data_IF_852701105408
#
_entry.id   IF_852701105408
#
_cell.length_a   1.000
_cell.length_b   1.000
_cell.length_c   1.000
_cell.angle_alpha   90.00
_cell.angle_beta   90.00
_cell.angle_gamma   90.00
#
_symmetry.space_group_name_H-M   'P 1'
#
loop_
_entity.id
_entity.type
_entity.pdbx_description
1 polymer ?
#
# COMPACT_ATOMS: atom_id res chain seq x y z
N UNK A 1 22.79 -4.00 -28.77
CA UNK A 1 23.27 -4.64 -29.91
C UNK A 1 24.28 -5.38 -29.01
N UNK A 2 23.56 -6.45 -28.59
CA UNK A 2 24.75 -8.21 -28.70
C UNK A 2 23.12 -9.63 -28.45
N UNK A 3 23.01 -10.23 -29.41
CA UNK A 3 22.32 -11.23 -28.70
C UNK A 3 23.48 -12.61 -28.80
N UNK A 4 23.61 -13.68 -28.50
CA UNK A 4 24.14 -14.88 -29.13
C UNK A 4 25.74 -15.71 -28.69
N UNK A 5 25.13 -16.14 -27.98
CA UNK A 5 26.39 -18.09 -28.59
C UNK A 5 26.35 -18.70 -27.52
N UNK A 6 25.36 -19.90 -27.53
CA UNK A 6 25.36 -21.71 -28.27
C UNK A 6 26.59 -22.12 -27.14
N UNK A 7 26.07 -23.27 -25.84
CA UNK A 7 25.53 -24.53 -26.60
C UNK A 7 26.58 -25.55 -27.02
N UNK A 8 26.75 -27.05 -25.81
CA UNK A 8 27.52 -27.71 -26.31
C UNK A 8 28.41 -27.79 -25.76
N UNK A 9 28.95 -29.22 -25.09
CA UNK A 9 28.64 -30.59 -25.24
C UNK A 9 28.74 -31.10 -23.87
N UNK A 10 27.87 -32.71 -24.47
CA UNK A 10 27.31 -33.73 -23.39
C UNK A 10 28.00 -35.14 -24.45
N UNK A 11 28.77 -35.63 -24.29
CA UNK A 11 28.71 -36.94 -24.49
C UNK A 11 30.04 -38.00 -24.24
N UNK A 12 30.61 -38.89 -23.35
CA UNK A 12 30.94 -40.02 -23.77
C UNK A 12 30.33 -41.22 -22.73
N UNK A 13 29.65 -42.00 -23.69
CA UNK A 13 29.26 -43.40 -23.40
C UNK A 13 30.54 -44.34 -23.42
N UNK A 14 30.25 -45.27 -21.79
CA UNK A 14 31.20 -46.49 -21.69
C UNK A 14 30.27 -47.55 -21.06
N UNK A 15 28.94 -48.49 -21.65
CA UNK A 15 28.60 -49.30 -21.26
C UNK A 15 29.12 -50.80 -21.09
N UNK A 16 29.17 -51.38 -19.91
CA UNK A 16 29.39 -52.87 -19.68
C UNK A 16 28.47 -53.55 -18.87
N UNK A 17 27.78 -54.63 -19.65
CA UNK A 17 26.58 -55.58 -18.78
C UNK A 17 27.55 -56.65 -18.99
N UNK A 18 27.01 -57.43 -17.90
CA UNK A 18 26.50 -58.54 -17.48
C UNK A 18 26.24 -59.73 -16.57
N UNK A 19 25.28 -60.26 -16.53
CA UNK A 19 24.47 -61.14 -15.55
C UNK A 19 24.99 -62.74 -15.05
N UNK A 20 24.11 -63.47 -14.58
CA UNK A 20 24.13 -63.63 -12.72
C UNK A 20 24.67 -65.02 -12.01
N UNK A 21 24.40 -65.14 -10.92
CA UNK A 21 24.22 -66.73 -10.50
C UNK A 21 23.85 -66.34 -8.80
N UNK A 22 22.49 -67.53 -8.58
CA UNK A 22 22.42 -68.23 -8.00
C UNK A 22 22.77 -68.34 -6.00
N UNK A 23 21.82 -68.07 -5.37
CA UNK A 23 21.32 -69.10 -4.84
C UNK A 23 21.00 -69.04 -3.09
N UNK A 24 19.58 -68.84 -2.46
CA UNK A 24 18.79 -69.56 -2.09
C UNK A 24 19.03 -69.48 -0.18
N UNK A 25 18.11 -69.11 0.49
CA UNK A 25 17.22 -69.72 1.71
C UNK A 25 16.34 -68.69 2.29
N UNK A 26 15.60 -68.78 2.78
CA UNK A 26 14.16 -69.55 3.00
C UNK A 26 13.02 -68.88 4.23
N UNK A 27 11.67 -68.25 3.91
CA UNK A 27 10.31 -68.65 3.79
C UNK A 27 9.89 -68.76 5.79
N UNK A 28 8.39 -68.83 5.52
CA UNK A 28 7.62 -68.42 5.15
C UNK A 28 6.79 -67.12 5.48
N UNK A 29 5.41 -66.86 5.40
CA UNK A 29 4.09 -66.21 4.99
C UNK A 29 3.09 -67.12 5.14
N UNK A 30 2.03 -67.11 6.04
CA UNK A 30 0.50 -68.34 6.21
C UNK A 30 -0.43 -67.07 6.09
N UNK A 31 -1.05 -66.96 5.18
CA UNK A 31 -2.44 -66.53 4.97
C UNK A 31 -3.20 -67.66 5.31
N UNK A 32 -4.51 -67.51 6.09
CA UNK A 32 -5.70 -68.19 5.05
C UNK A 32 -6.93 -66.98 5.81
N UNK A 33 -7.78 -67.92 5.04
CA UNK A 33 -9.43 -67.13 5.12
C UNK A 33 -10.16 -67.64 5.78
N UNK A 34 -11.23 -67.19 5.92
CA UNK A 34 -12.57 -67.91 6.04
C UNK A 34 -14.17 -67.21 6.73
N UNK A 35 -14.96 -66.47 5.93
CA UNK A 35 -16.37 -66.78 6.33
C UNK A 35 -17.12 -65.96 7.25
N UNK A 36 -18.06 -65.20 6.99
CA UNK A 36 -19.06 -64.89 7.61
C UNK A 36 -19.83 -65.93 9.03
N UNK A 37 -20.34 -65.43 9.95
CA UNK A 37 -21.46 -65.36 10.75
C UNK A 37 -21.96 -64.42 11.86
N UNK A 38 -23.04 -63.90 11.57
CA UNK A 38 -24.00 -62.73 12.43
C UNK A 38 -24.28 -63.75 13.70
N UNK A 39 -24.31 -62.84 14.82
CA UNK A 39 -25.15 -63.41 16.18
C UNK A 39 -25.28 -61.93 17.05
N UNK A 40 -26.26 -61.21 17.29
CA UNK A 40 -26.73 -60.62 18.47
C UNK A 40 -26.77 -61.06 19.49
N UNK A 41 -25.95 -60.36 20.51
CA UNK A 41 -26.72 -60.51 22.06
C UNK A 41 -26.20 -59.02 22.78
N UNK A 42 -27.63 -58.42 23.41
CA UNK A 42 -27.76 -57.34 24.37
C UNK A 42 -27.21 -57.26 25.38
N UNK A 43 -26.63 -56.70 25.79
CA UNK A 43 -26.63 -56.35 27.20
C UNK A 43 -26.29 -54.15 27.48
N UNK A 44 -27.62 -54.07 28.26
CA UNK A 44 -28.09 -53.01 29.02
C UNK A 44 -27.22 -52.53 30.09
N UNK A 45 -26.89 -50.84 29.83
CA UNK A 45 -27.41 -49.94 30.96
C UNK A 45 -25.92 -50.02 31.73
N UNK A 46 -25.10 -48.71 32.33
CA UNK A 46 -26.29 -47.61 33.01
C UNK A 46 -25.58 -46.13 32.51
N UNK A 47 -26.39 -45.00 32.89
CA UNK A 47 -26.34 -43.75 32.08
C UNK A 47 -25.30 -43.25 33.48
N UNK A 48 -24.80 -42.41 32.80
CA UNK A 48 -24.02 -41.40 33.79
C UNK A 48 -24.61 -39.97 33.15
N UNK A 49 -25.63 -39.32 33.89
CA UNK A 49 -26.16 -37.82 33.02
C UNK A 49 -24.89 -37.12 34.32
N UNK A 50 -24.71 -35.96 33.89
CA UNK A 50 -24.66 -34.55 34.73
C UNK A 50 -23.93 -33.50 34.07
N UNK A 51 -24.76 -32.46 33.87
CA UNK A 51 -23.96 -30.99 34.85
C UNK A 51 -23.15 -30.27 33.30
N UNK A 52 -23.74 -30.36 32.05
CA UNK A 52 -22.93 -28.58 31.05
C UNK A 52 -24.15 -28.29 30.63
N UNK A 53 -25.42 -27.70 31.29
CA UNK A 53 -26.18 -26.73 30.41
C UNK A 53 -26.75 -25.68 31.73
N UNK A 54 -26.86 -24.67 32.13
CA UNK A 54 -27.67 -23.83 31.80
C UNK A 54 -26.51 -22.46 32.55
N UNK A 55 -25.77 -21.98 31.87
CA UNK A 55 -25.35 -20.41 32.13
C UNK A 55 -25.72 -19.54 30.80
N UNK A 56 -26.37 -20.28 29.49
CA UNK A 56 -26.64 -19.20 28.11
C UNK A 56 -28.28 -19.42 28.11
N UNK A 57 -29.32 -19.48 28.68
CA UNK A 57 -30.39 -19.42 29.22
C UNK A 57 -31.23 -18.42 29.93
N UNK A 58 -30.28 -17.53 30.20
CA UNK A 58 -30.75 -16.29 31.36
C UNK A 58 -30.73 -14.77 30.87
N UNK A 59 -30.62 -13.97 29.69
CA UNK A 59 -31.41 -13.21 29.52
C UNK A 59 -32.37 -12.86 28.48
N UNK A 60 -33.23 -13.92 28.02
CA UNK A 60 -34.08 -13.57 26.88
C UNK A 60 -35.44 -13.42 27.54
N UNK A 61 -35.76 -12.34 28.40
CA UNK A 61 -37.55 -12.48 28.49
C UNK A 61 -37.55 -10.67 29.22
N UNK A 62 -37.71 -9.99 28.65
CA UNK A 62 -38.13 -8.58 28.92
C UNK A 62 -39.05 -8.51 27.78
N UNK A 63 -40.20 -8.46 27.47
CA UNK A 63 -40.75 -8.47 26.43
C UNK A 63 -41.43 -6.73 26.62
N UNK A 64 -40.67 -6.17 26.21
CA UNK A 64 -41.13 -4.68 25.30
C UNK A 64 -42.48 -4.52 24.79
N UNK A 65 -43.39 -4.03 25.22
CA UNK A 65 -44.81 -3.62 25.01
C UNK A 65 -43.91 -2.92 23.59
N UNK A 66 -44.70 -2.96 22.48
CA UNK A 66 -44.68 -1.95 20.99
C UNK A 66 -44.99 -0.77 21.56
N UNK A 67 -44.88 0.19 21.66
CA UNK A 67 -45.12 1.74 21.74
C UNK A 67 -45.33 2.18 19.83
N UNK A 68 -46.27 2.20 19.71
CA UNK A 68 -46.90 3.10 18.61
C UNK A 68 -45.97 3.92 18.18
N UNK A 69 -45.54 3.58 16.72
CA UNK A 69 -44.31 4.48 16.18
C UNK A 69 -45.38 5.49 15.15
N UNK A 70 -45.44 6.52 15.80
CA UNK A 70 -45.58 7.89 15.18
C UNK A 70 -44.54 7.73 13.70
N UNK A 71 -45.39 7.49 12.71
CA UNK A 71 -44.77 7.65 11.13
C UNK A 71 -44.33 9.27 11.38
N UNK A 72 -43.40 9.58 11.19
CA UNK A 72 -42.24 10.47 11.34
C UNK A 72 -42.26 10.71 9.85
N UNK A 73 -42.52 11.23 8.84
CA UNK A 73 -42.53 11.24 7.54
C UNK A 73 -40.91 11.70 6.99
N UNK A 74 -40.49 11.02 6.77
CA UNK A 74 -38.47 11.43 7.15
C UNK A 74 -38.53 11.80 5.82
N UNK A 75 -38.03 12.93 5.99
CA UNK A 75 -37.68 13.52 4.57
C UNK A 75 -36.78 12.67 3.69
N UNK A 76 -37.27 12.13 2.67
CA UNK A 76 -36.46 11.60 1.41
C UNK A 76 -34.92 11.70 1.21
N UNK A 77 -34.00 11.08 2.30
CA UNK A 77 -32.64 11.88 2.19
C UNK A 77 -31.89 11.78 0.77
N UNK A 78 -31.52 12.90 -0.06
CA UNK A 78 -31.28 12.98 -1.81
C UNK A 78 -30.17 11.73 -1.66
N UNK A 79 -29.95 10.99 -2.10
CA UNK A 79 -29.11 9.69 -2.44
C UNK A 79 -28.31 10.32 -3.28
N UNK A 80 -26.62 10.60 -3.64
CA UNK A 80 -25.92 10.43 -4.51
C UNK A 80 -26.27 9.32 -6.02
N UNK A 81 -26.23 9.99 -6.81
CA UNK A 81 -25.97 8.84 -7.72
C UNK A 81 -25.11 8.32 -8.05
N UNK A 82 -25.05 6.66 -8.13
CA UNK A 82 -23.60 5.76 -7.94
C UNK A 82 -22.82 6.38 -8.95
N UNK A 83 -23.08 7.04 -10.26
CA UNK A 83 -22.25 7.60 -11.04
C UNK A 83 -21.33 8.03 -10.62
N UNK A 84 -21.42 9.09 -9.53
CA UNK A 84 -20.46 9.55 -8.61
C UNK A 84 -19.47 9.11 -8.37
N UNK A 85 -19.92 7.84 -7.99
CA UNK A 85 -18.91 7.23 -7.11
C UNK A 85 -18.29 6.45 -8.06
N UNK A 86 -18.34 5.81 -9.09
CA UNK A 86 -17.49 5.46 -10.37
C UNK A 86 -15.96 6.23 -10.71
N UNK A 87 -17.02 7.55 -11.06
CA UNK A 87 -15.85 8.89 -11.00
C UNK A 87 -14.76 8.85 -9.80
N UNK A 88 -15.00 8.79 -9.08
CA UNK A 88 -14.34 9.01 -7.46
C UNK A 88 -13.12 7.99 -7.72
N UNK A 89 -13.65 6.20 -8.04
CA UNK A 89 -12.80 5.38 -8.16
C UNK A 89 -12.11 5.37 -9.32
N UNK A 90 -12.70 5.78 -10.27
CA UNK A 90 -11.63 6.44 -11.69
C UNK A 90 -10.30 7.20 -11.02
N UNK A 91 -10.89 8.58 -10.86
CA UNK A 91 -9.70 9.38 -10.17
C UNK A 91 -8.83 8.79 -8.96
N UNK A 92 -9.47 7.65 -7.87
CA UNK A 92 -8.27 7.35 -7.25
C UNK A 92 -7.66 6.06 -7.63
N UNK A 93 -8.16 5.54 -8.99
CA UNK A 93 -7.20 4.97 -9.78
C UNK A 93 -6.04 5.68 -10.54
N UNK A 94 -6.29 6.73 -10.90
CA UNK A 94 -5.52 7.98 -11.04
C UNK A 94 -4.58 8.31 -10.68
N UNK A 95 -4.76 8.59 -9.38
CA UNK A 95 -3.87 8.88 -8.05
C UNK A 95 -2.95 7.63 -7.34
N UNK A 96 -3.29 6.52 -7.62
CA UNK A 96 -2.57 5.46 -7.35
C UNK A 96 -1.64 5.31 -8.82
N UNK A 97 -2.14 5.69 -9.53
CA UNK A 97 -1.11 5.80 -10.79
C UNK A 97 0.14 6.77 -10.94
N UNK A 98 -0.49 7.52 -10.42
CA UNK A 98 0.59 9.25 -10.16
C UNK A 98 1.45 8.87 -9.21
N UNK A 99 1.41 8.23 -8.02
CA UNK A 99 2.15 8.05 -6.91
C UNK A 99 2.86 6.63 -7.90
N UNK A 100 2.63 5.97 -8.01
CA UNK A 100 3.72 5.39 -9.17
C UNK A 100 4.99 5.73 -9.66
N UNK A 101 3.84 6.62 -10.31
CA UNK A 101 4.93 7.59 -11.98
C UNK A 101 5.96 8.33 -10.82
N UNK A 102 5.77 9.29 -9.98
CA UNK A 102 6.22 9.99 -8.80
C UNK A 102 7.48 9.38 -8.33
N UNK A 103 7.07 7.78 -7.76
CA UNK A 103 8.07 7.28 -7.31
C UNK A 103 9.33 6.75 -8.36
N UNK A 104 8.99 6.25 -9.49
CA UNK A 104 9.85 6.49 -10.62
C UNK A 104 10.29 7.40 -11.24
N UNK A 105 9.99 8.34 -11.25
CA UNK A 105 10.57 9.88 -11.33
C UNK A 105 11.91 10.36 -10.59
N UNK A 106 11.53 9.87 -8.94
CA UNK A 106 12.17 9.78 -8.02
C UNK A 106 13.50 9.12 -7.95
N UNK A 107 13.21 7.71 -8.61
CA UNK A 107 14.10 6.55 -8.66
C UNK A 107 15.20 6.53 -9.56
N UNK A 108 14.50 7.41 -10.51
CA UNK A 108 14.81 8.20 -11.77
C UNK A 108 16.12 9.52 -12.00
N UNK A 109 16.14 9.73 -10.30
CA UNK A 109 16.94 11.17 -10.11
C UNK A 109 16.13 12.01 -11.49
N UNK A 110 14.76 12.13 -11.84
CA UNK A 110 14.15 13.02 -12.82
C UNK A 110 13.45 13.93 -12.49
N UNK A 111 13.03 14.70 -10.81
CA UNK A 111 11.95 14.96 -10.47
C UNK A 111 13.00 16.73 -10.36
N UNK A 112 14.12 17.13 -10.72
CA UNK A 112 14.92 18.36 -11.43
C UNK A 112 15.11 18.74 -12.56
N UNK A 113 15.04 17.70 -13.39
CA UNK A 113 14.74 18.24 -14.78
C UNK A 113 13.87 19.27 -15.48
N UNK A 114 13.00 19.29 -15.60
CA UNK A 114 11.70 20.62 -15.86
C UNK A 114 11.86 21.78 -14.31
N UNK A 115 12.86 22.74 -14.63
CA UNK A 115 13.05 23.62 -13.54
C UNK A 115 12.09 24.52 -14.12
N UNK A 116 11.24 24.61 -14.99
CA UNK A 116 10.00 26.43 -14.94
C UNK A 116 9.05 25.61 -14.50
N UNK A 117 7.92 26.31 -13.95
CA UNK A 117 6.89 25.88 -13.64
C UNK A 117 5.60 26.74 -14.79
N UNK A 118 5.72 26.06 -15.44
CA UNK A 118 4.54 26.44 -16.83
C UNK A 118 3.18 25.89 -17.25
N UNK A 119 2.65 26.30 -16.41
CA UNK A 119 1.06 25.75 -16.46
C UNK A 119 0.46 25.21 -17.29
N UNK A 120 0.43 26.04 -18.40
CA UNK A 120 -0.02 25.88 -19.84
C UNK A 120 1.07 25.67 -21.00
N UNK A 121 2.06 26.60 -21.02
CA UNK A 121 3.34 26.40 -22.17
C UNK A 121 3.82 25.02 -22.24
N UNK A 122 4.30 24.54 -20.95
CA UNK A 122 4.83 23.36 -20.42
C UNK A 122 4.20 21.85 -20.19
N UNK A 123 2.74 21.99 -21.38
CA UNK A 123 2.13 20.92 -21.67
C UNK A 123 2.59 20.54 -22.84
N UNK A 124 3.52 21.16 -23.78
CA UNK A 124 3.98 20.28 -25.16
C UNK A 124 5.70 20.16 -24.61
N UNK A 125 5.76 18.80 -24.60
CA UNK A 125 7.09 18.57 -24.75
C UNK A 125 8.10 19.08 -26.09
N UNK A 126 9.35 19.42 -25.87
CA UNK A 126 10.04 19.58 -26.84
C UNK A 126 10.29 18.58 -28.60
N UNK A 127 9.93 18.89 -29.37
CA UNK A 127 9.43 18.31 -30.56
C UNK A 127 11.10 18.79 -31.36
N UNK A 128 11.45 19.36 -31.81
CA UNK A 128 12.72 19.45 -32.38
C UNK A 128 14.10 19.26 -32.08
N UNK A 129 15.41 19.03 -32.86
CA UNK A 129 16.54 18.87 -32.10
C UNK A 129 16.85 20.44 -31.15
N UNK A 130 16.74 21.91 -31.96
CA UNK A 130 16.82 22.77 -31.12
C UNK A 130 16.10 23.07 -29.75
N UNK A 131 15.11 22.99 -29.81
CA UNK A 131 14.08 23.12 -28.68
C UNK A 131 14.68 22.06 -27.19
N UNK A 132 15.17 21.00 -27.63
CA UNK A 132 15.83 19.90 -26.87
C UNK A 132 16.94 20.46 -26.75
N UNK A 133 17.83 20.92 -26.89
CA UNK A 133 19.19 21.76 -27.10
C UNK A 133 19.00 22.93 -25.89
N UNK A 134 17.76 23.80 -26.41
CA UNK A 134 17.40 24.80 -25.31
C UNK A 134 17.25 24.17 -23.99
N UNK A 135 16.72 23.59 -23.65
CA UNK A 135 15.96 22.83 -22.40
C UNK A 135 17.09 22.47 -21.71
N UNK A 136 17.84 21.31 -22.46
CA UNK A 136 19.08 21.28 -22.16
C UNK A 136 20.18 21.87 -21.40
N UNK A 137 20.31 23.02 -22.00
CA UNK A 137 21.15 24.26 -21.81
C UNK A 137 20.86 24.82 -20.41
N UNK A 138 19.38 24.74 -20.50
CA UNK A 138 18.65 25.42 -18.96
C UNK A 138 19.45 24.27 -17.80
N UNK A 139 19.09 23.31 -18.29
CA UNK A 139 19.58 22.06 -17.02
C UNK A 139 21.03 21.87 -16.45
N UNK A 140 21.58 22.37 -17.58
CA UNK A 140 23.20 22.30 -17.41
C UNK A 140 23.36 23.66 -16.16
N UNK A 141 22.37 24.21 -16.02
CA UNK A 141 22.48 25.73 -15.51
C UNK A 141 22.57 25.15 -13.70
N UNK A 142 22.08 24.15 -13.55
CA UNK A 142 22.10 23.50 -12.37
C UNK A 142 22.25 22.99 -11.61
N UNK A 143 22.25 22.62 -10.24
CA UNK A 143 23.47 22.07 -9.32
C UNK A 143 23.45 20.68 -9.44
N UNK A 144 22.10 19.60 -10.20
CA UNK A 144 22.13 18.71 -10.43
C UNK A 144 22.88 18.20 -11.44
N UNK A 145 22.77 18.82 -12.54
CA UNK A 145 23.98 18.57 -13.73
C UNK A 145 25.57 19.03 -13.19
N UNK A 146 25.43 20.20 -12.61
CA UNK A 146 26.96 20.73 -12.09
C UNK A 146 27.59 19.30 -11.71
N UNK A 147 26.96 18.84 -10.48
CA UNK A 147 27.61 17.81 -9.13
C UNK A 147 27.27 16.55 -9.63
N UNK A 148 26.35 15.81 -9.93
CA UNK A 148 25.80 14.74 -10.40
C UNK A 148 25.88 14.05 -11.69
N UNK A 149 25.34 14.95 -12.60
CA UNK A 149 25.10 14.82 -14.17
C UNK A 149 25.87 15.38 -15.15
N UNK A 150 27.33 15.29 -14.48
CA UNK A 150 28.35 16.52 -15.73
C UNK A 150 28.46 16.23 -17.13
N UNK A 151 28.44 14.76 -17.40
CA UNK A 151 28.63 13.88 -18.54
C UNK A 151 27.47 13.48 -19.16
N UNK A 152 26.28 13.97 -18.68
CA UNK A 152 24.99 13.53 -18.97
C UNK A 152 24.97 13.85 -20.46
N UNK A 153 24.38 13.25 -21.28
CA UNK A 153 24.00 13.31 -23.22
C UNK A 153 22.89 13.78 -23.63
N UNK A 154 21.93 14.58 -24.41
CA UNK A 154 21.22 15.02 -24.27
C UNK A 154 20.21 13.64 -24.59
N UNK A 155 20.13 12.34 -24.99
CA UNK A 155 19.87 11.34 -25.14
C UNK A 155 19.07 10.84 -23.83
N UNK A 156 20.38 11.18 -22.66
CA UNK A 156 19.68 10.38 -20.85
C UNK A 156 19.02 11.83 -20.55
N UNK A 157 18.87 12.97 -20.83
CA UNK A 157 18.26 14.17 -20.66
C UNK A 157 17.09 14.07 -21.16
N UNK A 158 16.77 13.36 -22.39
CA UNK A 158 15.76 13.48 -22.25
C UNK A 158 14.57 12.07 -21.99
N UNK A 159 15.50 11.18 -21.40
CA UNK A 159 14.97 10.48 -20.59
C UNK A 159 14.43 10.56 -19.10
N UNK A 160 15.17 11.29 -18.41
CA UNK A 160 14.84 12.20 -17.55
C UNK A 160 14.03 13.24 -17.38
N UNK A 161 13.39 13.87 -18.24
CA UNK A 161 12.66 14.84 -19.13
C UNK A 161 11.28 14.34 -18.85
N UNK A 162 11.47 13.39 -19.87
CA UNK A 162 10.02 12.33 -20.42
C UNK A 162 9.55 11.94 -18.72
N UNK A 163 10.18 11.61 -18.28
CA UNK A 163 9.60 10.88 -16.76
C UNK A 163 8.63 11.97 -15.63
N UNK A 164 9.24 13.33 -15.70
CA UNK A 164 8.84 14.39 -14.60
C UNK A 164 7.80 14.94 -15.85
N UNK A 165 7.81 15.19 -17.02
CA UNK A 165 7.20 15.55 -17.77
C UNK A 165 5.59 14.45 -17.95
N UNK A 166 5.87 13.70 -17.71
CA UNK A 166 4.91 12.84 -17.72
C UNK A 166 4.05 12.38 -16.05
N UNK A 167 4.98 12.75 -15.03
CA UNK A 167 4.64 12.89 -14.46
C UNK A 167 3.25 14.25 -13.92
N UNK A 168 4.19 15.28 -14.51
CA UNK A 168 3.48 16.57 -14.08
C UNK A 168 2.12 16.43 -15.13
N UNK A 169 1.62 16.11 -16.51
CA UNK A 169 0.92 16.29 -17.48
C UNK A 169 -0.19 15.26 -16.36
N UNK A 170 0.07 13.77 -15.90
CA UNK A 170 -0.79 12.81 -15.49
C UNK A 170 -1.39 13.92 -14.00
N UNK A 171 -0.65 14.95 -13.38
CA UNK A 171 -1.04 15.53 -12.24
C UNK A 171 -2.24 16.71 -13.16
N UNK A 172 -2.23 17.08 -14.25
CA UNK A 172 -2.27 18.40 -14.03
C UNK A 172 -4.26 17.45 -14.69
N UNK A 173 -4.13 16.17 -15.35
CA UNK A 173 -5.05 15.38 -15.90
C UNK A 173 -6.18 15.07 -14.56
N UNK A 174 -5.43 14.33 -14.06
CA UNK A 174 -6.06 13.96 -12.22
C UNK A 174 -6.66 15.75 -11.73
N UNK A 175 -6.21 16.97 -12.49
CA UNK A 175 -6.79 18.38 -11.55
C UNK A 175 -8.17 18.43 -12.67
N UNK A 176 -8.17 18.39 -13.99
CA UNK A 176 -9.24 18.46 -15.02
C UNK A 176 -10.57 17.21 -14.70
N UNK A 177 -9.57 16.05 -14.76
CA UNK A 177 -10.91 15.15 -14.20
C UNK A 177 -11.45 14.93 -12.63
N UNK A 178 -11.03 15.66 -11.78
CA UNK A 178 -11.77 16.36 -10.07
C UNK A 178 -12.55 17.24 -10.63
N UNK A 179 -11.73 18.12 -11.42
CA UNK A 179 -12.68 19.78 -11.10
C UNK A 179 -14.21 19.72 -12.63
N UNK A 180 -13.85 18.98 -13.69
CA UNK A 180 -14.54 19.39 -14.66
C UNK A 180 -16.13 18.05 -14.34
N UNK A 181 -16.11 17.27 -14.03
CA UNK A 181 -17.06 16.52 -13.83
C UNK A 181 -17.47 16.88 -12.48
N UNK A 182 -16.33 17.34 -11.51
CA UNK A 182 -17.49 17.90 -10.15
C UNK A 182 -18.31 18.74 -9.87
N UNK A 183 -17.61 19.81 -11.00
CA UNK A 183 -18.66 21.60 -10.96
C UNK A 183 -20.12 20.56 -12.34
N UNK A 184 -19.70 19.17 -13.40
CA UNK A 184 -20.98 18.52 -13.90
C UNK A 184 -22.02 17.93 -12.85
N UNK A 185 -21.28 17.31 -12.03
CA UNK A 185 -22.38 16.65 -11.17
C UNK A 185 -22.86 17.32 -9.85
N UNK A 186 -22.46 18.75 -9.58
CA UNK A 186 -22.88 19.47 -8.94
C UNK A 186 -24.07 20.20 -9.04
N UNK A 187 -23.77 21.04 -10.56
CA UNK A 187 -25.02 21.91 -11.59
C UNK A 187 -25.97 21.04 -11.59
N UNK A 188 -25.93 19.11 -12.06
CA UNK A 188 -26.72 18.61 -12.02
C UNK A 188 -27.39 18.30 -10.96
N UNK A 189 -27.02 18.38 -9.96
CA UNK A 189 -27.81 17.93 -8.72
C UNK A 189 -27.48 16.35 -8.45
N UNK A 190 -26.40 15.58 -9.29
CA UNK A 190 -26.42 14.21 -8.75
C UNK A 190 -25.46 14.09 -7.69
N UNK A 191 -25.38 15.10 -6.44
CA UNK A 191 -24.46 14.78 -5.23
C UNK A 191 -25.63 15.01 -4.41
N UNK A 192 -25.74 14.42 -2.87
CA UNK A 192 -26.68 15.10 -1.76
C UNK A 192 -25.11 16.14 -1.35
N UNK A 193 -25.81 16.74 -0.08
CA UNK A 193 -24.73 18.24 0.42
C UNK A 193 -23.65 17.97 1.10
N UNK A 194 -24.05 16.17 1.56
CA UNK A 194 -22.37 15.99 2.40
C UNK A 194 -21.80 15.47 1.22
N UNK A 195 -21.97 14.78 0.16
CA UNK A 195 -20.84 13.92 -0.83
C UNK A 195 -20.40 15.93 -1.42
N UNK A 196 -21.17 16.79 -1.83
CA UNK A 196 -20.90 17.77 -2.61
C UNK A 196 -19.60 18.41 -1.56
N UNK A 197 -19.80 18.46 -0.45
CA UNK A 197 -18.89 18.97 0.51
C UNK A 197 -17.74 18.18 0.79
N UNK A 198 -17.62 16.36 0.68
CA UNK A 198 -16.26 16.13 0.56
C UNK A 198 -15.65 16.35 -0.53
N UNK A 199 -15.74 16.36 -1.63
CA UNK A 199 -16.14 16.50 -2.71
C UNK A 199 -15.08 17.33 -2.99
N UNK A 200 -15.64 18.53 -2.67
CA UNK A 200 -14.79 19.72 -2.76
C UNK A 200 -13.59 20.46 -1.46
N UNK A 201 -14.13 19.55 -0.34
CA UNK A 201 -12.57 19.10 0.37
C UNK A 201 -11.43 18.31 -0.81
N UNK A 202 -12.18 17.13 -0.81
CA UNK A 202 -10.57 16.58 -1.96
C UNK A 202 -10.08 17.44 -3.04
N UNK A 203 -11.28 18.22 -3.42
CA UNK A 203 -10.23 19.29 -4.68
C UNK A 203 -9.88 20.12 -4.10
N UNK A 204 -9.75 20.79 -3.19
CA UNK A 204 -9.28 21.43 -2.06
C UNK A 204 -7.73 21.12 -2.06
N UNK A 205 -7.73 20.08 -1.28
CA UNK A 205 -6.37 18.89 -0.73
C UNK A 205 -5.75 18.63 -2.34
N UNK A 206 -6.62 18.59 -2.91
CA UNK A 206 -5.59 18.49 -4.82
C UNK A 206 -4.95 19.61 -5.60
N UNK A 207 -5.18 20.82 -4.88
CA UNK A 207 -4.85 21.82 -5.48
C UNK A 207 -3.75 21.89 -4.72
N UNK A 208 -3.32 21.52 -3.05
CA UNK A 208 -2.69 21.70 -1.83
C UNK A 208 -1.63 20.66 -2.42
N UNK A 209 -2.11 19.33 -3.16
CA UNK A 209 -0.70 18.87 -3.64
C UNK A 209 -0.14 19.31 -4.63
N UNK A 210 -0.71 20.05 -5.79
CA UNK A 210 0.21 20.85 -6.70
C UNK A 210 0.71 21.71 -6.05
N UNK A 211 0.33 22.49 -5.32
CA UNK A 211 1.31 23.17 -4.30
C UNK A 211 2.39 23.30 -3.57
N UNK A 212 2.33 21.80 -2.56
CA UNK A 212 3.00 20.58 -2.35
C UNK A 212 4.38 20.08 -3.31
N UNK A 213 3.71 19.66 -4.46
CA UNK A 213 5.10 19.26 -5.56
C UNK A 213 5.63 20.48 -6.15
N UNK A 214 5.07 21.58 -6.29
CA UNK A 214 6.02 22.96 -5.93
C UNK A 214 6.93 23.11 -5.31
N UNK A 215 6.52 22.98 -4.01
CA UNK A 215 7.12 23.15 -2.98
C UNK A 215 8.58 21.95 -2.72
N UNK A 216 7.97 21.34 -2.86
CA UNK A 216 9.25 19.63 -3.06
C UNK A 216 10.31 20.44 -4.15
N UNK A 217 10.02 20.79 -5.76
CA UNK A 217 11.01 20.90 -6.25
C UNK A 217 12.06 22.27 -5.75
N UNK A 218 11.31 23.09 -5.70
CA UNK A 218 11.97 24.68 -5.03
C UNK A 218 13.47 23.90 -4.06
N UNK A 219 12.98 23.24 -3.38
CA UNK A 219 14.07 22.62 -2.39
C UNK A 219 15.60 21.97 -3.14
N UNK A 220 15.08 21.57 -3.91
CA UNK A 220 15.95 20.64 -5.11
C UNK A 220 17.29 21.65 -5.66
N UNK A 221 16.33 23.11 -5.86
CA UNK A 221 17.15 23.84 -6.66
C UNK A 221 17.65 25.17 -6.31
N UNK A 222 17.87 24.59 -5.13
CA UNK A 222 18.40 26.36 -4.08
C UNK A 222 19.75 25.97 -4.03
N UNK A 223 20.39 27.29 -4.50
CA UNK A 223 21.63 27.29 -4.38
C UNK A 223 22.61 27.05 -3.28
N UNK A 224 21.59 27.06 -2.07
CA UNK A 224 22.17 27.10 -0.44
C UNK A 224 22.90 25.49 -0.55
N UNK A 225 22.29 24.70 -1.48
CA UNK A 225 22.83 23.08 -1.77
C UNK A 225 24.19 23.36 -1.82
N UNK A 226 24.73 24.28 -2.91
CA UNK A 226 26.35 24.38 -3.54
C UNK A 226 26.98 24.81 -2.60
N UNK A 227 26.56 25.21 -1.20
CA UNK A 227 27.44 26.05 -0.29
C UNK A 227 27.74 25.03 0.50
N UNK A 228 27.05 24.06 0.72
CA UNK A 228 27.00 22.92 1.76
C UNK A 228 28.12 21.83 1.46
N UNK A 229 29.22 22.06 2.12
CA UNK A 229 30.16 20.70 2.06
C UNK A 229 29.76 19.25 1.80
N UNK A 230 29.47 18.60 0.43
CA UNK A 230 28.85 17.12 0.70
C UNK A 230 27.34 17.35 0.36
N UNK A 231 26.56 18.23 0.61
CA UNK A 231 25.38 18.26 0.24
C UNK A 231 24.80 18.16 -1.28
N UNK A 232 24.00 16.62 -1.18
CA UNK A 232 23.78 15.95 -2.77
C UNK A 232 22.30 17.37 -3.39
N UNK A 233 22.14 17.46 -4.58
CA UNK A 233 21.52 18.40 -4.95
C UNK A 233 20.06 17.13 -5.36
N UNK A 234 19.19 17.45 -4.10
CA UNK A 234 17.97 16.36 -4.10
C UNK A 234 16.89 17.12 -3.64
N UNK A 235 15.54 16.70 -3.99
CA UNK A 235 14.67 17.25 -3.12
C UNK A 235 14.73 16.72 -1.75
N UNK A 236 14.64 17.57 -0.40
CA UNK A 236 14.24 17.42 0.49
C UNK A 236 13.47 16.51 1.15
N UNK A 237 13.65 14.73 1.91
CA UNK A 237 13.11 13.76 2.33
C UNK A 237 12.15 13.79 3.15
N UNK A 238 11.89 15.76 3.84
CA UNK A 238 10.51 15.69 4.82
C UNK A 238 9.77 16.01 3.66
N UNK A 239 9.67 17.12 2.41
CA UNK A 239 8.83 17.15 1.79
C UNK A 239 8.50 16.27 0.26
N UNK A 240 8.83 15.62 0.14
CA UNK A 240 9.27 14.33 -0.67
C UNK A 240 8.07 13.43 0.26
N UNK A 241 7.94 13.14 1.42
CA UNK A 241 7.52 12.18 2.41
C UNK A 241 6.14 12.79 2.39
N UNK A 242 6.17 14.39 2.53
CA UNK A 242 4.93 15.01 2.86
C UNK A 242 3.78 15.14 2.16
N UNK A 243 4.69 15.24 0.53
CA UNK A 243 3.56 15.60 -0.61
C UNK A 243 3.15 14.22 -0.84
N UNK A 244 4.28 12.48 -0.39
CA UNK A 244 3.58 11.57 -1.08
C UNK A 244 1.96 11.07 0.25
N UNK A 245 2.41 11.78 1.74
CA UNK A 245 1.46 11.89 2.73
C UNK A 245 0.26 12.20 2.07
N UNK A 246 -0.09 13.41 1.61
CA UNK A 246 -0.82 14.14 1.09
C UNK A 246 -1.45 13.62 -0.05
N UNK A 247 -0.94 12.84 -0.82
CA UNK A 247 -1.31 11.86 -2.13
C UNK A 247 -2.41 10.83 -1.40
N UNK A 248 -1.71 10.12 -0.29
CA UNK A 248 -2.41 8.89 0.17
C UNK A 248 -3.55 9.45 0.93
N UNK A 249 -3.54 10.72 1.46
CA UNK A 249 -4.73 11.16 2.11
C UNK A 249 -6.03 11.62 0.95
N UNK A 250 -5.65 12.39 -0.27
CA UNK A 250 -6.41 12.53 -1.11
C UNK A 250 -7.26 10.70 -1.98
N UNK A 251 -6.37 10.02 -1.82
CA UNK A 251 -6.69 8.61 -2.50
C UNK A 251 -7.38 8.18 -1.35
N UNK A 252 -6.83 7.77 -0.03
CA UNK A 252 -8.01 7.41 1.35
C UNK A 252 -9.02 7.85 0.67
N UNK A 253 -9.27 9.06 0.88
CA UNK A 253 -10.32 10.43 1.48
C UNK A 253 -11.71 9.84 -0.19
N UNK A 254 -10.95 9.62 -1.09
CA UNK A 254 -11.69 9.50 -2.31
C UNK A 254 -12.38 8.15 -2.30
N UNK A 255 -11.23 7.30 -2.26
CA UNK A 255 -11.81 5.86 -1.95
C UNK A 255 -13.17 5.32 -0.72
N UNK A 256 -12.71 5.97 0.26
CA UNK A 256 -14.08 5.94 1.07
C UNK A 256 -14.79 6.78 1.09
N UNK A 257 -15.62 8.06 0.23
CA UNK A 257 -16.33 8.83 -0.31
C UNK A 257 -16.93 7.84 -1.48
N UNK A 258 -16.07 7.02 -2.43
CA UNK A 258 -16.81 6.35 -3.46
C UNK A 258 -17.66 5.22 -2.94
N UNK A 259 -16.63 4.41 -2.05
CA UNK A 259 -17.42 3.21 -1.14
C UNK A 259 -18.70 3.35 -0.07
N UNK A 260 -18.37 4.81 -0.10
CA UNK A 260 -20.06 5.06 0.88
C UNK A 260 -21.10 5.54 -0.24
N UNK A 261 -20.67 6.52 -1.23
CA UNK A 261 -22.13 6.20 -1.81
C UNK A 261 -23.01 4.91 -2.36
N UNK A 262 -21.60 4.14 -3.23
CA UNK A 262 -22.06 2.83 -3.43
C UNK A 262 -22.65 1.90 -2.08
N UNK A 263 -22.29 2.05 -1.21
CA UNK A 263 -23.15 1.53 0.17
C UNK A 263 -24.49 2.27 0.34
N UNK A 264 -24.42 3.49 0.28
CA UNK A 264 -25.58 3.93 1.00
C UNK A 264 -26.67 4.23 -0.25
N UNK A 265 -26.32 4.14 -1.49
CA UNK A 265 -26.96 3.62 -2.93
C UNK A 265 -28.00 2.07 -2.50
N UNK A 266 -27.02 1.20 -2.03
CA UNK A 266 -27.77 -0.27 -1.78
C UNK A 266 -28.92 -0.30 -0.47
N UNK A 267 -27.87 0.80 0.29
CA UNK A 267 -28.89 0.62 1.72
C UNK A 267 -30.32 1.33 1.77
N UNK A 268 -30.54 2.50 0.54
CA UNK A 268 -31.48 3.39 0.33
C UNK A 268 -32.30 2.64 -0.48
N UNK A 269 -31.78 1.46 -1.49
CA UNK A 269 -32.72 0.90 -2.58
C UNK A 269 -32.86 -0.11 -2.02
N UNK A 270 -32.94 -0.64 -0.97
CA UNK A 270 -33.56 -2.10 0.17
C UNK A 270 -32.83 -3.00 0.09
N UNK A 271 -31.71 -3.01 -1.18
CA UNK A 271 -30.41 -3.87 -1.78
C UNK A 271 -29.69 -4.61 -0.80
N UNK A 272 -29.37 -3.27 0.78
CA UNK A 272 -29.01 -4.66 1.28
C UNK A 272 -29.33 -5.27 2.27
N UNK A 273 -28.55 -6.60 2.61
CA UNK A 273 -28.94 -7.63 3.68
C UNK A 273 -28.88 -7.14 4.54
N UNK A 274 -30.12 -7.47 5.51
CA UNK A 274 -30.67 -6.94 6.86
C UNK A 274 -29.68 -8.46 8.19
N UNK A 275 -29.58 -9.27 7.31
CA UNK A 275 -28.75 -10.53 8.18
C UNK A 275 -26.84 -9.55 7.95
N UNK A 276 -26.46 -9.40 7.07
CA UNK A 276 -25.74 -8.83 6.86
C UNK A 276 -25.17 -7.67 7.73
N UNK A 277 -25.97 -6.68 7.73
CA UNK A 277 -26.41 -4.97 8.69
C UNK A 277 -26.23 -5.99 10.58
N UNK A 278 -26.69 -7.40 10.68
CA UNK A 278 -27.00 -7.38 11.48
C UNK A 278 -25.30 -7.95 12.59
N UNK A 279 -25.21 -8.88 12.04
CA UNK A 279 -23.62 -9.31 11.95
C UNK A 279 -22.89 -7.86 12.33
N UNK A 280 -22.58 -7.00 10.83
CA UNK A 280 -21.77 -5.82 11.19
C UNK A 280 -22.36 -4.97 12.30
N UNK A 281 -23.39 -4.78 13.11
CA UNK A 281 -23.96 -4.48 14.51
C UNK A 281 -23.52 -4.91 15.80
N UNK A 282 -23.21 -6.33 15.31
CA UNK A 282 -22.62 -6.79 16.54
C UNK A 282 -21.67 -6.56 17.26
N UNK A 283 -21.66 -6.10 18.73
CA UNK A 283 -20.43 -5.39 19.34
C UNK A 283 -19.05 -6.13 19.79
N UNK A 284 -19.26 -7.50 19.43
CA UNK A 284 -18.19 -8.57 19.66
C UNK A 284 -16.47 -7.78 18.46
N UNK A 285 -17.61 -7.21 17.34
CA UNK A 285 -16.49 -6.58 16.43
C UNK A 285 -15.91 -5.14 16.67
N UNK A 286 -16.29 -4.89 17.92
CA UNK A 286 -15.51 -3.33 18.26
C UNK A 286 -14.40 -3.43 18.63
N UNK A 287 -13.74 -4.54 19.12
CA UNK A 287 -12.16 -4.42 19.11
C UNK A 287 -11.70 -4.75 18.05
N UNK A 288 -12.41 -5.60 17.20
CA UNK A 288 -12.04 -6.04 15.44
C UNK A 288 -11.54 -4.93 14.66
N UNK A 289 -12.85 -3.73 14.74
CA UNK A 289 -12.49 -2.02 13.97
C UNK A 289 -11.62 -1.53 14.66
N UNK A 290 -11.60 -1.38 15.83
CA UNK A 290 -10.46 -0.47 16.70
C UNK A 290 -8.97 -1.19 16.07
N UNK A 291 -8.58 -2.41 16.34
CA UNK A 291 -7.41 -3.00 15.79
C UNK A 291 -7.42 -2.89 14.11
N UNK A 292 -8.32 -2.79 13.47
CA UNK A 292 -7.82 -2.63 11.99
C UNK A 292 -8.15 -1.50 11.87
N UNK A 293 -8.21 -0.30 12.14
CA UNK A 293 -8.26 1.15 12.22
C UNK A 293 -6.57 1.53 12.68
N UNK A 294 -6.24 0.86 13.92
CA UNK A 294 -5.17 1.09 14.42
C UNK A 294 -3.68 0.98 13.54
N UNK A 295 -4.31 -0.57 12.84
CA UNK A 295 -2.99 -0.76 11.63
C UNK A 295 -3.07 -0.50 10.86
N UNK A 296 -4.16 0.64 10.12
CA UNK A 296 -4.31 1.27 9.11
C UNK A 296 -3.27 2.97 9.55
N UNK A 297 -3.16 3.10 10.60
CA UNK A 297 -2.41 3.81 10.98
C UNK A 297 -1.17 3.49 11.13
N UNK A 298 -0.64 2.49 12.09
CA UNK A 298 0.56 1.85 11.82
C UNK A 298 1.10 1.72 10.14
N UNK A 299 0.25 1.13 9.44
CA UNK A 299 0.64 1.20 8.31
C UNK A 299 1.01 2.62 7.31
N UNK A 300 0.25 3.57 7.46
CA UNK A 300 0.69 5.10 7.20
C UNK A 300 1.53 5.31 7.56
N UNK A 301 2.21 4.90 9.21
CA UNK A 301 3.43 5.56 9.60
C UNK A 301 4.73 4.55 8.55
N UNK A 302 4.33 3.32 8.70
CA UNK A 302 5.22 2.45 7.73
C UNK A 302 5.63 3.10 6.21
N UNK A 303 4.54 3.52 5.68
CA UNK A 303 4.69 4.25 3.93
C UNK A 303 5.18 5.55 4.33
N UNK A 304 5.38 6.40 5.23
CA UNK A 304 5.85 7.50 5.52
C UNK A 304 7.21 7.34 5.97
N UNK A 305 7.88 6.39 6.80
CA UNK A 305 9.10 5.76 6.99
C UNK A 305 9.45 5.95 5.98
N UNK A 306 9.07 5.23 4.67
CA UNK A 306 9.81 4.19 3.61
C UNK A 306 10.01 5.64 2.45
N UNK A 307 8.97 6.50 2.68
CA UNK A 307 9.31 7.70 1.73
C UNK A 307 10.75 8.11 2.21
N UNK A 308 10.81 8.31 3.69
CA UNK A 308 11.99 8.73 4.12
C UNK A 308 13.38 7.54 3.48
N UNK A 309 13.31 6.59 3.58
CA UNK A 309 14.05 5.93 3.25
C UNK A 309 14.53 6.45 1.87
N UNK A 310 13.53 6.45 0.86
CA UNK A 310 13.65 6.67 -0.54
C UNK A 310 14.02 8.15 -1.02
N UNK A 311 14.15 9.41 0.12
CA UNK A 311 14.55 10.58 0.06
C UNK A 311 15.58 10.70 0.51
N UNK A 312 16.27 9.70 1.24
CA UNK A 312 17.84 9.58 1.98
C UNK A 312 18.61 8.65 1.09
N UNK A 313 17.80 7.69 0.01
CA UNK A 313 18.91 6.58 -0.44
C UNK A 313 19.78 5.52 0.44
N UNK A 314 18.86 5.63 1.50
CA UNK A 314 18.54 4.61 2.59
C UNK A 314 18.66 3.34 2.34
N UNK A 315 18.31 2.63 1.31
CA UNK A 315 17.95 1.26 0.45
C UNK A 315 19.27 1.04 0.31
N UNK A 316 20.15 1.63 -0.31
CA UNK A 316 21.41 1.25 -0.33
C UNK A 316 22.53 0.82 0.81
N UNK A 317 22.39 1.25 2.20
CA UNK A 317 23.42 0.59 2.82
C UNK A 317 23.76 -0.48 3.84
N UNK A 318 22.61 -1.24 4.13
CA UNK A 318 22.35 -2.64 4.63
C UNK A 318 21.58 -3.24 3.41
N UNK A 319 22.45 -4.21 2.90
CA UNK A 319 21.69 -4.58 1.91
C UNK A 319 21.40 -6.77 1.82
N UNK A 320 21.47 -7.07 2.91
CA UNK A 320 21.55 -8.47 4.21
C UNK A 320 20.19 -8.27 4.64
N UNK A 321 19.75 -9.08 5.06
CA UNK A 321 18.27 -9.52 5.97
C UNK A 321 18.09 -11.26 6.21
N UNK A 322 17.92 -10.99 7.84
CA UNK A 322 17.45 -9.82 8.48
C UNK A 322 18.60 -9.02 9.32
N UNK A 323 19.62 -9.47 9.16
CA UNK A 323 21.02 -8.73 9.42
C UNK A 323 21.26 -7.20 8.87
N UNK A 324 21.98 -6.88 9.27
CA UNK A 324 22.04 -5.17 9.05
C UNK A 324 24.09 -5.07 9.30
N UNK A 325 24.50 -5.63 8.92
CA UNK A 325 26.00 -6.00 9.11
C UNK A 325 26.31 -6.96 9.85
N UNK A 326 27.00 -7.19 11.54
CA UNK A 326 27.37 -8.10 11.77
C UNK A 326 26.12 -8.71 12.53
N UNK A 327 25.08 -7.95 12.86
CA UNK A 327 24.14 -8.23 13.63
C UNK A 327 22.50 -7.59 12.95
N UNK A 328 21.45 -8.13 13.95
CA UNK A 328 20.14 -7.68 13.49
C UNK A 328 20.05 -6.06 13.54
N UNK A 329 20.79 -5.56 14.76
CA UNK A 329 21.04 -3.96 14.71
C UNK A 329 22.01 -3.35 14.49
N UNK A 330 22.17 -2.46 13.54
CA UNK A 330 23.36 -1.49 13.40
C UNK A 330 23.42 -1.18 14.60
N UNK A 331 25.52 -1.10 14.90
CA UNK A 331 25.72 -0.37 15.68
C UNK A 331 25.28 1.01 16.32
N UNK A 332 25.11 0.56 17.89
CA UNK A 332 24.92 2.10 18.50
C UNK A 332 25.21 3.56 17.90
N UNK A 333 26.71 3.60 17.77
CA UNK A 333 27.35 4.82 16.95
C UNK A 333 26.78 4.94 15.78
N UNK A 334 26.12 4.74 14.85
CA UNK A 334 25.71 4.17 13.79
C UNK A 334 24.15 5.01 14.09
N UNK A 335 23.66 4.18 14.79
CA UNK A 335 21.98 4.63 14.98
C UNK A 335 22.00 6.14 15.75
N UNK A 336 22.74 6.47 16.89
CA UNK A 336 22.60 7.60 17.29
C UNK A 336 23.98 8.55 17.07
N UNK A 337 24.22 8.83 15.73
CA UNK A 337 25.43 9.26 15.58
C UNK A 337 25.26 10.81 15.65
N UNK A 338 26.72 11.52 16.34
CA UNK A 338 26.76 13.37 16.61
C UNK A 338 26.65 13.86 15.13
N UNK A 339 26.82 13.31 14.04
CA UNK A 339 26.71 14.09 13.24
C UNK A 339 25.78 14.45 12.26
N UNK A 340 24.87 14.29 12.93
CA UNK A 340 23.29 14.40 12.45
C UNK A 340 22.85 15.55 13.68
N UNK A 341 23.63 16.11 14.29
CA UNK A 341 22.99 16.43 15.51
C UNK A 341 23.08 18.38 14.97
N UNK A 342 22.75 19.11 14.90
CA UNK A 342 23.02 20.57 14.98
C UNK A 342 23.05 21.12 16.11
N UNK A 343 23.77 22.11 16.17
CA UNK A 343 24.12 23.15 17.45
C UNK A 343 22.54 24.18 17.72
N UNK A 344 21.49 23.58 17.33
CA UNK A 344 20.35 23.99 17.96
C UNK A 344 19.65 22.94 18.33
N UNK A 345 19.87 21.87 18.23
CA UNK A 345 18.60 20.65 18.75
C UNK A 345 19.20 20.31 20.19
N UNK A 346 17.76 20.15 20.49
CA UNK A 346 18.20 19.90 22.03
C UNK A 346 18.19 18.23 22.00
N UNK A 347 18.74 17.32 21.32
CA UNK A 347 19.34 15.98 21.51
C UNK A 347 19.55 15.34 19.74
N UNK A 348 19.63 14.26 20.07
CA UNK A 348 19.76 13.30 18.43
C UNK A 348 18.33 12.79 17.89
N UNK A 349 17.70 13.68 17.93
CA UNK A 349 16.16 13.03 17.16
C UNK A 349 16.05 13.27 15.57
N UNK A 350 17.45 14.28 14.86
CA UNK A 350 17.41 14.17 14.09
C UNK A 350 17.98 12.90 12.92
N UNK A 351 18.35 11.68 13.68
CA UNK A 351 18.52 10.27 13.61
C UNK A 351 17.93 9.65 12.77
N UNK A 352 16.92 10.29 14.02
CA UNK A 352 15.20 9.35 13.25
C UNK A 352 14.62 9.71 12.07
N UNK A 353 15.30 10.98 11.31
CA UNK A 353 14.37 11.28 10.39
C UNK A 353 15.56 11.91 8.95
N UNK A 354 16.80 11.64 9.57
CA UNK A 354 18.19 12.59 8.64
C UNK A 354 19.38 11.36 8.74
N UNK A 355 19.41 10.52 9.61
CA UNK A 355 20.17 9.60 9.50
C UNK A 355 19.88 8.45 8.70
N UNK A 356 20.49 7.89 7.50
CA UNK A 356 19.89 6.94 6.64
C UNK A 356 20.11 5.46 7.20
N UNK A 357 21.14 5.49 8.15
CA UNK A 357 20.85 3.69 8.83
C UNK A 357 20.29 3.82 10.04
N UNK A 358 19.35 4.71 10.47
CA UNK A 358 18.34 4.73 11.77
C UNK A 358 17.57 4.81 11.13
N UNK A 359 16.94 5.48 9.96
CA UNK A 359 15.62 5.61 9.08
C UNK A 359 15.43 4.02 8.39
N UNK A 360 16.59 3.87 7.80
CA UNK A 360 16.30 2.03 7.11
C UNK A 360 15.98 1.44 8.46
N UNK A 361 17.03 1.04 9.53
CA UNK A 361 16.56 0.30 10.57
C UNK A 361 15.06 0.30 11.12
N UNK A 362 14.49 2.01 11.45
CA UNK A 362 13.11 1.93 11.75
C UNK A 362 12.30 2.00 10.89
N UNK A 363 12.44 2.33 9.25
CA UNK A 363 11.60 1.14 8.30
C UNK A 363 11.18 -0.15 8.38
N UNK A 364 12.31 -0.90 8.29
CA UNK A 364 12.60 -2.42 8.73
C UNK A 364 11.43 -2.92 10.02
N UNK A 365 11.78 -2.44 11.18
CA UNK A 365 11.21 -2.94 12.05
C UNK A 365 9.90 -2.17 12.00
N UNK A 366 9.27 -1.22 11.75
CA UNK A 366 8.21 -0.66 11.28
C UNK A 366 7.24 -1.94 10.39
N UNK A 367 7.77 -2.24 9.20
CA UNK A 367 7.61 -3.31 8.44
C UNK A 367 7.36 -4.79 9.06
N UNK A 368 7.77 -4.81 9.75
CA UNK A 368 8.16 -6.50 10.53
C UNK A 368 6.70 -6.08 11.24
N UNK A 369 6.85 -4.94 12.18
CA UNK A 369 5.58 -4.86 13.09
C UNK A 369 4.00 -4.84 12.90
N UNK A 370 4.49 -4.28 11.17
CA UNK A 370 2.91 -3.95 10.54
C UNK A 370 2.74 -5.96 10.00
N UNK A 371 3.45 -6.66 9.55
CA UNK A 371 3.15 -7.84 8.71
C UNK A 371 3.07 -8.78 9.92
N UNK A 372 3.50 -8.91 11.39
CA UNK A 372 3.16 -9.64 12.47
C UNK A 372 1.99 -9.30 12.49
N UNK A 373 1.38 -7.93 13.23
CA UNK A 373 -0.03 -7.45 13.12
C UNK A 373 -0.80 -7.84 12.53
N UNK A 374 -0.85 -7.57 11.37
CA UNK A 374 -1.85 -7.69 10.40
C UNK A 374 -1.94 -9.65 10.29
N UNK A 375 -0.58 -10.87 10.39
CA UNK A 375 -1.04 -11.32 11.00
C UNK A 375 -1.75 -12.13 11.81
N UNK A 376 -1.01 -11.44 12.88
CA UNK A 376 -2.21 -11.48 14.31
C UNK A 376 -3.73 -10.98 14.03
N UNK A 377 -3.90 -10.10 13.53
CA UNK A 377 -5.50 -9.79 12.86
C UNK A 377 -6.31 -10.45 12.09
N UNK A 378 -5.32 -11.01 11.06
CA UNK A 378 -6.13 -12.06 9.84
C UNK A 378 -6.31 -13.26 10.79
N UNK A 379 -5.17 -13.52 11.68
CA UNK A 379 -5.72 -14.87 12.63
C UNK A 379 -6.89 -14.72 13.53
N UNK A 380 -7.17 -13.66 14.34
CA UNK A 380 -8.11 -13.23 14.78
C UNK A 380 -9.28 -13.15 14.15
N UNK A 381 -9.71 -12.56 12.74
CA UNK A 381 -10.34 -12.58 12.45
C UNK A 381 -11.28 -14.04 12.15
N UNK A 382 -10.47 -15.20 12.26
CA UNK A 382 -11.07 -16.61 12.01
C UNK A 382 -12.13 -16.59 13.38
N UNK A 383 -11.62 -16.37 14.19
CA UNK A 383 -12.66 -16.25 15.37
C UNK A 383 -13.73 -15.64 15.23
N UNK A 384 -14.15 -15.06 14.48
CA UNK A 384 -15.24 -13.78 14.05
C UNK A 384 -16.39 -14.14 13.44
N UNK A 385 -17.72 -13.93 13.49
CA UNK A 385 -18.88 -14.13 13.30
C UNK A 385 -18.74 -13.11 11.33
N UNK A 386 -17.95 -12.95 10.78
CA UNK A 386 -17.54 -11.88 9.51
C UNK A 386 -18.52 -12.24 8.29
N UNK A 387 -19.33 -11.48 7.99
CA UNK A 387 -19.79 -11.04 6.44
C UNK A 387 -18.57 -11.86 5.46
N UNK A 388 -19.39 -11.87 4.69
CA UNK A 388 -18.46 -12.31 3.58
C UNK A 388 -17.45 -11.71 3.02
N UNK A 389 -17.79 -10.22 2.75
CA UNK A 389 -16.78 -9.41 2.49
C UNK A 389 -15.84 -8.71 3.32
N UNK A 390 -16.13 -8.88 4.43
CA UNK A 390 -14.99 -8.97 5.65
C UNK A 390 -14.20 -9.76 5.63
N UNK A 391 -14.64 -11.10 5.44
CA UNK A 391 -14.00 -12.05 5.15
C UNK A 391 -12.42 -12.41 3.73
N UNK A 392 -13.23 -11.92 2.97
CA UNK A 392 -12.29 -11.58 1.85
C UNK A 392 -11.73 -9.93 1.69
N UNK A 393 -12.06 -9.20 2.33
CA UNK A 393 -11.48 -7.66 2.35
C UNK A 393 -9.76 -8.37 3.48
N UNK A 394 -10.10 -9.02 4.28
CA UNK A 394 -8.92 -8.99 5.67
C UNK A 394 -8.11 -10.43 5.05
N UNK A 395 -8.65 -11.50 4.03
CA UNK A 395 -7.72 -12.54 2.87
C UNK A 395 -7.34 -11.41 2.45
N UNK A 396 -7.27 -10.85 1.33
CA UNK A 396 -6.86 -9.90 0.49
C UNK A 396 -5.73 -9.12 1.11
N UNK A 397 -5.97 -8.26 2.20
CA UNK A 397 -4.94 -7.90 3.47
C UNK A 397 -3.87 -9.09 3.67
N UNK A 398 -4.18 -9.62 4.11
CA UNK A 398 -2.94 -11.24 4.44
C UNK A 398 -2.10 -11.06 3.11
N UNK A 399 -2.44 -11.34 2.06
CA UNK A 399 -2.03 -11.59 0.46
C UNK A 399 -1.15 -10.66 -0.06
N UNK A 400 -1.69 -9.12 0.50
CA UNK A 400 -1.40 -8.16 -0.20
C UNK A 400 0.33 -7.67 1.09
N UNK A 401 0.01 -8.20 2.28
CA UNK A 401 1.09 -7.67 3.38
C UNK A 401 2.55 -9.15 2.89
N UNK A 402 2.04 -10.51 2.27
CA UNK A 402 2.75 -11.42 2.20
C UNK A 402 3.48 -10.74 0.84
N UNK A 403 3.01 -10.24 -0.13
CA UNK A 403 3.65 -9.28 -1.29
C UNK A 403 4.74 -8.37 -1.36
N UNK A 404 3.85 -7.77 0.07
CA UNK A 404 4.56 -6.70 0.11
C UNK A 404 6.03 -6.71 1.32
N UNK A 405 6.16 -7.80 1.72
CA UNK A 405 7.05 -8.08 2.49
C UNK A 405 7.88 -8.52 1.53
N UNK A 406 7.84 -9.64 0.56
CA UNK A 406 8.66 -10.38 -0.17
C UNK A 406 9.21 -9.47 -1.36
N UNK A 407 8.72 -8.13 -1.78
CA UNK A 407 9.03 -6.95 -2.61
C UNK A 407 9.92 -6.20 -1.88
N UNK A 408 9.68 -6.01 -0.49
CA UNK A 408 10.48 -4.95 0.17
C UNK A 408 12.21 -6.11 0.88
N UNK A 409 12.19 -7.06 0.80
CA UNK A 409 12.86 -8.05 1.24
C UNK A 409 14.09 -8.28 -0.48
N UNK A 410 12.97 -8.10 -1.49
CA UNK A 410 13.65 -8.23 -3.01
C UNK A 410 14.38 -7.16 -3.07
N UNK A 411 13.44 -6.03 -2.90
CA UNK A 411 14.37 -4.68 -2.98
C UNK A 411 15.60 -4.20 -2.73
N UNK A 412 15.75 -4.74 -1.28
CA UNK A 412 16.59 -4.45 -0.62
C UNK A 412 17.97 -5.93 -0.91
N UNK A 413 17.73 -6.87 -1.01
CA UNK A 413 18.99 -7.99 -1.36
C UNK A 413 19.80 -7.68 -2.82
N UNK A 414 18.61 -7.18 -4.04
CA UNK A 414 18.95 -6.93 -5.22
C UNK A 414 19.48 -5.34 -5.52
N UNK A 415 20.25 -4.48 -4.24
CA UNK A 415 20.76 -3.48 -4.02
C UNK A 415 19.68 -2.27 -4.86
N UNK A 416 18.18 -2.11 -4.15
CA UNK A 416 17.09 -1.19 -5.38
C UNK A 416 17.45 -1.20 -6.85
N UNK A 417 16.82 -2.37 -7.03
CA UNK A 417 16.55 -2.43 -8.57
C UNK A 417 15.16 -1.03 -9.09
N UNK A 418 15.31 -0.95 -9.58
CA UNK A 418 14.08 0.48 -9.97
C UNK A 418 12.99 -0.22 -9.79
N UNK A 419 12.86 -1.40 -10.66
CA UNK A 419 11.47 -2.09 -10.91
C UNK A 419 11.10 -2.45 -9.59
N UNK A 420 11.49 -3.24 -9.20
CA UNK A 420 11.26 -3.34 -7.66
C UNK A 420 10.84 -2.61 -6.63
N UNK A 421 11.50 -1.54 -6.75
CA UNK A 421 11.39 -0.44 -5.90
C UNK A 421 10.00 0.36 -5.55
N UNK A 422 9.69 0.43 -7.32
CA UNK A 422 8.54 1.00 -7.70
C UNK A 422 7.33 0.05 -7.53
N UNK A 423 7.76 -1.19 -7.44
CA UNK A 423 6.87 -2.51 -7.35
C UNK A 423 6.16 -2.41 -5.66
N UNK A 424 7.22 -2.18 -5.34
CA UNK A 424 7.10 -2.35 -3.49
C UNK A 424 6.75 -0.82 -3.08
N UNK A 425 6.87 0.19 -3.49
CA UNK A 425 5.90 1.36 -3.54
C UNK A 425 4.12 1.22 -4.01
N UNK A 426 3.72 0.39 -5.44
CA UNK A 426 2.63 0.07 -5.98
C UNK A 426 1.90 -0.64 -4.65
N UNK A 427 2.82 -1.67 -4.05
CA UNK A 427 2.81 -3.03 -3.44
C UNK A 427 1.72 -2.13 -1.73
N UNK A 428 2.49 -1.19 -1.26
CA UNK A 428 2.15 -0.36 -0.21
C UNK A 428 0.69 0.29 -0.42
N UNK A 429 0.54 1.05 -1.43
CA UNK A 429 -0.91 1.44 -1.55
C UNK A 429 -1.62 0.08 -1.61
N UNK A 430 -1.28 -1.11 -2.78
CA UNK A 430 -2.46 -1.83 -2.65
C UNK A 430 -2.46 -2.52 -0.96
N UNK A 431 -1.73 -2.74 -0.04
CA UNK A 431 -1.77 -3.01 1.04
C UNK A 431 -2.48 -2.11 2.30
N UNK A 432 -2.27 -0.70 1.72
CA UNK A 432 -3.43 0.05 2.19
C UNK A 432 -4.68 -0.09 1.61
N UNK A 433 -4.60 -0.09 0.48
CA UNK A 433 -6.47 0.30 -0.31
C UNK A 433 -7.06 -1.27 0.29
N UNK A 434 -6.33 -2.32 0.64
CA UNK A 434 -6.78 -3.93 1.03
C UNK A 434 -7.49 -3.08 2.55
N UNK A 435 -6.76 -2.50 3.66
CA UNK A 435 -6.89 -2.08 4.66
C UNK A 435 -8.33 -0.94 4.41
N UNK A 436 -8.21 -0.11 4.07
CA UNK A 436 -9.24 0.63 3.67
C UNK A 436 -10.78 -0.05 2.72
N UNK A 437 -10.62 -0.77 2.22
CA UNK A 437 -11.73 -1.58 2.05
C UNK A 437 -12.45 -2.25 3.25
N UNK A 438 -11.40 -3.01 4.11
CA UNK A 438 -11.63 -3.78 5.41
C UNK A 438 -12.71 -3.20 6.68
N UNK A 439 -11.92 -1.88 6.73
CA UNK A 439 -12.03 -0.50 7.66
C UNK A 439 -13.74 -0.34 6.86
N UNK A 440 -13.94 0.28 5.66
CA UNK A 440 -15.34 0.17 5.47
C UNK A 440 -15.96 -0.93 5.23
N UNK A 441 -15.66 -1.97 4.81
CA UNK A 441 -16.86 -3.00 5.15
C UNK A 441 -17.36 -3.31 6.58
N UNK A 442 -16.03 -2.98 7.52
CA UNK A 442 -16.72 -3.49 9.06
C UNK A 442 -17.71 -2.00 9.51
N UNK A 443 -17.69 -1.12 9.06
CA UNK A 443 -18.53 0.29 8.86
C UNK A 443 -20.24 -0.35 9.35
N UNK A 444 -20.70 0.15 11.16
CA UNK A 444 -22.14 -0.41 11.28
C UNK A 444 -22.79 0.09 10.22
N UNK A 445 -23.89 -0.69 10.16
CA UNK A 445 -25.35 0.18 8.98
C UNK A 445 -26.23 0.41 9.76
N UNK A 446 -26.96 1.82 9.84
CA UNK A 446 -28.30 1.89 10.68
C UNK A 446 -29.30 0.85 9.88
N UNK A 447 -30.16 -0.19 11.00
CA UNK A 447 -31.05 -0.64 10.75
C UNK A 447 -32.68 0.00 10.85
#
# INVERSE_FOLDING_TARGET
>A
MLRTAISRSLHHLGCKVLTPTARLAGVPSRALSTRSLAQQSHFQTPKKSLYLSNVYQRFMTTAVKPAAATATATTATKVTKPAVAYWLYFNAGMVFAIVVVGGLTRLTESGLSITEWNVISGMKPPRSELEWEEEFEKYKQFPEYKILNRHMTLEEFKNIFYWEWSHRMIGRFIGASFILPGLYFASKGHMSKRVAKQTFGITCLLGFQGFMGWYMVKSGLSEALMKEPGAVPRVSQYRLTAHLATAIAIYASTIFVAADIVRQNKIANGKYSASTASMLNNPILKRFRIATHSLGGLMMITVMSGGLVAGLDAGLIYNEFPFMGEGIVPPTDELWSDRYVKPTDNGKWRNLLENPTTVQFDHRTLAETTATLTTALWLYSRRLPLPKNVKMAVNTMMGAVVVQVTLGISTLIYMVPIELAAAHQAGALALLTSNFWLIHALRRVPL
#
